data_IF_572951854608
#
_entry.id   IF_572951854608
#
_cell.length_a   1.000
_cell.length_b   1.000
_cell.length_c   1.000
_cell.angle_alpha   90.00
_cell.angle_beta   90.00
_cell.angle_gamma   90.00
#
_symmetry.space_group_name_H-M   'P 1'
#
loop_
_entity.id
_entity.type
_entity.pdbx_description
1 polymer ?
#
# COMPACT_ATOMS: atom_id res chain seq x y z
N UNK A 1 6.00 32.34 1.62
CA UNK A 1 4.97 31.05 1.12
C UNK A 1 5.94 29.57 1.60
N UNK A 2 5.24 28.53 2.05
CA UNK A 2 5.55 27.69 2.95
C UNK A 2 6.10 26.61 1.70
N UNK A 3 6.63 25.57 1.89
CA UNK A 3 6.84 24.20 0.40
C UNK A 3 5.76 23.64 0.67
N UNK A 4 5.27 23.31 -0.82
CA UNK A 4 3.93 22.58 -1.27
C UNK A 4 4.47 21.73 -0.98
N UNK A 5 3.56 20.49 -0.06
CA UNK A 5 3.67 19.08 -0.12
C UNK A 5 3.44 18.20 -1.10
N UNK A 6 4.57 18.02 -2.31
CA UNK A 6 4.65 17.59 -3.24
C UNK A 6 3.50 16.37 -3.62
N UNK A 7 3.79 15.23 -2.96
CA UNK A 7 2.95 14.05 -3.03
C UNK A 7 1.58 13.83 -2.70
N UNK A 8 1.22 15.18 -2.04
CA UNK A 8 -0.67 15.01 -2.15
C UNK A 8 -1.12 16.31 -2.93
N UNK A 9 -0.05 16.89 -3.18
CA UNK A 9 -0.62 18.05 -4.25
C UNK A 9 -0.68 17.44 -5.71
N UNK A 10 -2.06 18.04 -6.32
CA UNK A 10 -2.60 17.90 -7.61
C UNK A 10 -1.46 18.66 -8.67
N UNK A 11 -1.74 17.69 -9.96
CA UNK A 11 -0.63 18.07 -11.01
C UNK A 11 -0.53 19.80 -11.18
N UNK A 12 -1.85 20.75 -11.65
CA UNK A 12 -2.02 22.05 -12.18
C UNK A 12 -1.80 22.86 -10.72
N UNK A 13 -1.79 22.09 -9.17
CA UNK A 13 -1.56 22.83 -8.13
C UNK A 13 0.16 23.02 -8.24
N UNK A 14 0.92 21.99 -8.35
CA UNK A 14 2.43 21.95 -8.61
C UNK A 14 2.91 22.79 -9.67
N UNK A 15 2.16 22.64 -10.63
CA UNK A 15 2.81 23.21 -12.32
C UNK A 15 2.08 25.03 -12.02
N UNK A 16 0.98 25.08 -11.91
CA UNK A 16 0.15 26.54 -12.32
C UNK A 16 -0.01 27.13 -10.78
N UNK A 17 0.56 26.77 -9.52
CA UNK A 17 -0.47 26.94 -8.48
C UNK A 17 -1.96 27.26 -8.25
N UNK A 18 -2.72 26.09 -9.06
CA UNK A 18 -4.14 26.76 -9.25
C UNK A 18 -4.56 25.34 -8.01
N UNK A 19 -5.10 26.09 -7.13
CA UNK A 19 -5.43 25.07 -5.57
C UNK A 19 -7.40 25.26 -5.67
N UNK A 20 -7.89 24.39 -5.44
CA UNK A 20 -9.42 24.28 -5.84
C UNK A 20 -10.18 23.43 -4.85
N UNK A 21 -11.23 23.27 -5.09
CA UNK A 21 -11.87 22.17 -4.58
C UNK A 21 -11.56 20.82 -5.29
N UNK A 22 -11.59 20.50 -6.36
CA UNK A 22 -10.97 19.46 -7.30
C UNK A 22 -9.34 18.79 -6.91
N UNK A 23 -8.21 20.17 -6.74
CA UNK A 23 -7.33 19.68 -6.06
C UNK A 23 -7.00 19.14 -4.89
N UNK A 24 -8.11 19.30 -3.81
CA UNK A 24 -8.53 18.86 -2.46
C UNK A 24 -8.74 17.61 -2.77
N UNK A 25 -9.68 17.48 -3.94
CA UNK A 25 -10.13 15.97 -4.15
C UNK A 25 -8.70 14.93 -4.46
N UNK A 26 -7.82 15.35 -5.64
CA UNK A 26 -6.72 14.80 -5.40
C UNK A 26 -6.13 14.16 -4.57
N UNK A 27 -5.76 14.93 -3.32
CA UNK A 27 -5.04 15.21 -1.92
C UNK A 27 -6.17 13.91 -1.23
N UNK A 28 -7.61 14.20 -1.18
CA UNK A 28 -8.44 13.12 -0.53
C UNK A 28 -7.87 11.65 -1.28
N UNK A 29 -7.86 11.56 -2.28
CA UNK A 29 -7.41 10.48 -3.32
C UNK A 29 -5.92 9.68 -2.34
N UNK A 30 -4.92 10.99 -2.13
CA UNK A 30 -3.60 10.23 -1.47
C UNK A 30 -3.70 9.93 -0.30
N UNK A 31 -4.83 11.16 0.17
CA UNK A 31 -5.44 10.01 1.73
C UNK A 31 -5.78 8.28 2.22
N UNK A 32 -7.09 8.59 0.88
CA UNK A 32 -7.51 7.36 0.99
C UNK A 32 -6.29 6.03 0.71
N UNK A 33 -5.73 6.28 -0.47
CA UNK A 33 -4.05 5.72 -0.51
C UNK A 33 -3.70 5.07 0.75
N UNK A 34 -3.31 6.43 1.69
CA UNK A 34 -2.32 6.21 2.88
C UNK A 34 -3.08 5.61 4.27
N UNK A 35 -4.72 5.65 4.31
CA UNK A 35 -5.50 5.01 5.44
C UNK A 35 -5.74 3.44 5.05
N UNK A 36 -5.53 3.07 3.62
CA UNK A 36 -6.05 1.84 3.34
C UNK A 36 -4.41 0.80 2.91
N UNK A 37 -3.54 1.62 2.79
CA UNK A 37 -2.05 0.81 3.28
C UNK A 37 -1.40 1.50 4.41
N UNK A 38 -2.31 1.73 5.95
CA UNK A 38 -1.78 1.89 7.16
C UNK A 38 -0.91 2.78 7.44
N UNK A 39 -1.18 3.92 6.48
CA UNK A 39 0.28 4.72 6.75
C UNK A 39 1.44 4.75 6.04
N UNK A 40 1.45 3.67 5.20
CA UNK A 40 2.86 3.91 3.91
C UNK A 40 2.77 5.24 3.27
N UNK A 41 4.18 5.42 3.23
CA UNK A 41 4.78 6.51 2.45
C UNK A 41 4.19 6.87 1.20
N UNK A 42 3.15 7.98 0.99
CA UNK A 42 2.81 7.88 -0.54
C UNK A 42 4.23 7.71 -1.89
N UNK A 43 4.20 7.18 -2.84
CA UNK A 43 4.96 6.84 -3.89
C UNK A 43 6.53 6.91 -2.97
N UNK A 44 6.69 5.93 -1.64
CA UNK A 44 7.75 5.67 -0.98
C UNK A 44 9.04 6.33 -1.01
N UNK A 45 9.83 6.39 -1.40
CA UNK A 45 11.31 6.74 -1.96
C UNK A 45 11.66 7.40 -2.62
N UNK A 46 10.78 7.26 -3.68
CA UNK A 46 10.56 8.25 -4.99
C UNK A 46 11.30 9.62 -4.78
N UNK A 47 12.52 10.23 -5.53
CA UNK A 47 12.76 11.52 -5.13
C UNK A 47 11.32 12.56 -5.62
N UNK A 48 11.36 13.74 -5.17
CA UNK A 48 10.04 14.93 -5.62
C UNK A 48 9.99 15.04 -6.84
N UNK A 49 11.17 15.58 -7.79
CA UNK A 49 11.30 15.61 -8.85
C UNK A 49 10.88 14.21 -10.20
N UNK A 50 11.18 12.63 -9.23
CA UNK A 50 10.81 11.82 -9.29
C UNK A 50 9.07 11.29 -10.01
N UNK A 51 8.13 12.01 -8.86
CA UNK A 51 6.94 11.84 -8.32
C UNK A 51 6.31 12.80 -9.24
N UNK A 52 6.89 13.89 -9.33
CA UNK A 52 6.07 14.58 -10.33
C UNK A 52 6.39 14.30 -11.80
N UNK A 53 7.44 13.77 -12.04
CA UNK A 53 7.36 13.16 -13.97
C UNK A 53 6.29 12.17 -13.91
N UNK A 54 6.67 11.47 -12.63
CA UNK A 54 5.59 9.96 -13.10
C UNK A 54 4.37 10.60 -13.23
N UNK A 55 4.07 10.87 -12.00
CA UNK A 55 2.78 11.70 -12.11
C UNK A 55 1.72 12.60 -13.58
N UNK A 56 3.32 13.15 -14.24
CA UNK A 56 2.59 13.70 -15.46
C UNK A 56 2.71 12.57 -16.47
N UNK A 57 3.47 11.34 -16.65
CA UNK A 57 3.70 10.71 -17.40
C UNK A 57 1.87 9.38 -17.41
N UNK A 58 1.43 10.11 -16.26
CA UNK A 58 0.56 9.31 -16.05
C UNK A 58 0.10 7.97 -14.74
N UNK A 59 1.52 7.48 -14.70
CA UNK A 59 1.86 6.67 -13.35
C UNK A 59 0.43 7.25 -11.97
N UNK A 60 -0.09 6.00 -11.48
CA UNK A 60 -0.82 6.18 -10.65
C UNK A 60 0.06 4.95 -9.14
N UNK A 61 -0.38 5.63 -8.03
CA UNK A 61 -0.10 4.63 -6.60
C UNK A 61 -1.33 2.92 -7.14
N UNK A 62 -0.34 2.16 -7.15
CA UNK A 62 -0.96 1.14 -7.01
C UNK A 62 -1.95 0.54 -5.94
N UNK A 63 -2.79 -0.34 -6.11
CA UNK A 63 -4.02 -1.02 -5.07
C UNK A 63 -3.28 -1.24 -3.76
N UNK A 64 -3.12 -0.58 -2.72
CA UNK A 64 -2.67 -1.55 -1.12
C UNK A 64 -2.76 -2.63 -1.21
N UNK A 65 -2.17 -3.75 -0.57
CA UNK A 65 -2.39 -4.80 -0.03
C UNK A 65 -3.78 -4.95 0.58
N UNK A 66 -4.84 -5.91 0.33
CA UNK A 66 -6.19 -6.60 0.65
C UNK A 66 -7.37 -5.39 0.37
N UNK A 67 -6.43 -3.87 -0.43
CA UNK A 67 -7.67 -3.01 -1.00
C UNK A 67 -8.98 -3.37 -1.78
N UNK A 68 -10.03 -3.43 -1.28
CA UNK A 68 -11.11 -3.71 -2.27
C UNK A 68 -11.13 -2.88 -3.66
N UNK A 69 -11.59 -3.49 -5.02
CA UNK A 69 -11.02 -2.92 -5.74
C UNK A 69 -11.76 -1.54 -6.44
N UNK A 70 -13.12 -1.98 -6.00
CA UNK A 70 -13.93 -0.19 -5.79
C UNK A 70 -13.29 0.92 -5.19
N UNK A 71 -12.66 0.79 -3.93
CA UNK A 71 -11.84 1.71 -3.06
C UNK A 71 -10.74 2.12 -3.82
N UNK A 72 -9.44 1.24 -5.10
CA UNK A 72 -9.15 1.76 -5.80
C UNK A 72 -9.37 2.65 -6.61
N UNK A 73 -10.32 1.75 -7.06
CA UNK A 73 -11.87 2.83 -8.35
C UNK A 73 -11.13 4.02 -8.18
N UNK A 74 -12.08 4.10 -6.99
CA UNK A 74 -12.69 5.78 -5.98
C UNK A 74 -11.74 6.41 -5.97
N UNK A 75 -10.32 5.97 -5.62
CA UNK A 75 -8.70 6.36 -5.69
C UNK A 75 -8.51 6.72 -6.82
N UNK A 76 -8.30 6.13 -8.22
CA UNK A 76 -7.76 6.45 -9.48
C UNK A 76 -9.08 7.70 -9.98
N UNK A 77 -10.41 7.68 -9.78
CA UNK A 77 -11.17 8.70 -10.34
C UNK A 77 -10.63 10.23 -9.61
N UNK A 78 -10.22 10.07 -8.25
CA UNK A 78 -9.82 11.60 -7.81
C UNK A 78 -8.40 11.53 -8.07
N UNK A 79 -8.01 10.84 -9.17
CA UNK A 79 -6.68 11.21 -9.58
C UNK A 79 -6.29 10.89 -11.37
N UNK A 80 -7.67 11.15 -11.26
CA UNK A 80 -7.60 12.02 -12.91
C UNK A 80 -7.38 13.04 -13.29
N UNK A 81 -6.43 12.96 -14.43
CA UNK A 81 -6.08 14.26 -14.89
C UNK A 81 -6.42 14.89 -15.38
N UNK A 82 -7.40 15.20 -15.85
CA UNK A 82 -9.17 16.00 -15.83
C UNK A 82 -9.21 16.52 -14.88
N UNK A 83 -9.23 17.98 -14.35
CA UNK A 83 -9.80 18.35 -13.04
C UNK A 83 -11.32 18.39 -13.23
N UNK A 84 -11.84 18.28 -14.27
CA UNK A 84 -13.45 17.96 -14.25
C UNK A 84 -14.06 16.79 -14.35
N UNK A 85 -13.29 15.82 -14.47
CA UNK A 85 -13.32 14.06 -14.52
C UNK A 85 -13.28 14.26 -13.33
N UNK A 86 -12.73 14.65 -11.94
CA UNK A 86 -12.54 13.92 -10.62
C UNK A 86 -14.16 14.43 -9.70
N UNK A 87 -14.46 13.24 -9.16
CA UNK A 87 -15.76 13.41 -8.43
C UNK A 87 -15.54 15.13 -7.37
N UNK A 88 -16.61 14.81 -7.21
CA UNK A 88 -17.15 15.79 -6.11
C UNK A 88 -16.96 15.17 -5.26
N UNK A 89 -16.47 15.85 -3.88
CA UNK A 89 -16.88 15.47 -2.42
C UNK A 89 -18.13 14.64 -2.65
N UNK A 90 -19.27 15.85 -2.84
CA UNK A 90 -20.63 15.23 -2.02
C UNK A 90 -20.92 13.44 -3.05
N UNK A 91 -20.21 13.78 -4.40
CA UNK A 91 -19.92 11.96 -4.87
C UNK A 91 -19.41 11.21 -4.03
N UNK A 92 -18.68 11.57 -3.63
CA UNK A 92 -17.11 10.45 -2.73
C UNK A 92 -17.95 10.21 -1.74
N UNK A 93 -18.82 11.57 -1.00
CA UNK A 93 -18.97 10.71 0.31
C UNK A 93 -20.86 9.76 -0.04
N UNK A 94 -21.42 10.57 -1.08
CA UNK A 94 -22.66 9.09 -1.90
C UNK A 94 -21.91 7.72 -2.21
N UNK A 95 -20.50 7.39 -2.59
CA UNK A 95 -19.96 6.36 -3.01
C UNK A 95 -19.73 5.78 -1.62
N UNK A 96 -19.10 5.96 -0.97
CA UNK A 96 -18.71 5.57 0.41
C UNK A 96 -19.28 5.11 1.13
N UNK A 97 -20.67 6.24 1.46
CA UNK A 97 -22.16 5.59 2.18
C UNK A 97 -23.01 4.58 1.48
N UNK A 98 -22.52 4.39 0.20
CA UNK A 98 -23.51 2.75 -0.34
C UNK A 98 -22.47 1.79 0.11
N UNK A 99 -21.56 1.75 -0.32
CA UNK A 99 -20.40 0.87 0.25
C UNK A 99 -20.05 0.23 1.38
N UNK A 100 -20.24 1.70 2.65
CA UNK A 100 -20.64 1.38 3.97
C UNK A 100 -22.19 0.27 4.40
N UNK A 101 -22.97 0.98 3.55
CA UNK A 101 -24.39 0.15 3.83
C UNK A 101 -24.83 -1.43 3.46
N UNK A 102 -24.08 -1.49 2.13
CA UNK A 102 -23.71 -2.80 1.08
C UNK A 102 -22.16 -3.26 1.80
N UNK A 103 -21.75 -3.99 2.80
CA UNK A 103 -20.40 -4.41 3.27
C UNK A 103 -20.35 -5.68 1.88
N UNK A 104 -20.66 -6.03 1.55
CA UNK A 104 -20.79 -7.38 0.74
C UNK A 104 -19.59 -6.85 -0.96
N UNK A 105 -19.82 -5.65 -1.16
CA UNK A 105 -19.37 -4.95 -1.97
C UNK A 105 -17.76 -4.70 -1.97
N UNK A 106 -17.65 -4.86 -1.24
CA UNK A 106 -16.35 -4.38 -0.77
C UNK A 106 -15.21 -6.15 -0.47
N UNK A 107 -16.06 -7.32 -1.21
CA UNK A 107 -14.87 -8.32 -0.81
C UNK A 107 -14.32 -8.69 -1.98
N UNK A 108 -14.21 -8.00 -3.41
CA UNK A 108 -13.38 -8.50 -4.41
C UNK A 108 -12.24 -7.20 -4.09
N UNK A 109 -10.92 -8.26 -4.03
CA UNK A 109 -10.03 -6.70 -3.87
C UNK A 109 -8.98 -6.96 -5.38
N UNK A 110 -8.65 -5.58 -5.12
CA UNK A 110 -8.27 -5.09 -6.68
C UNK A 110 -6.64 -6.13 -6.95
N UNK A 111 -6.22 -6.95 -6.04
CA UNK A 111 -4.85 -7.87 -6.24
C UNK A 111 -5.17 -8.74 -6.17
N UNK A 112 -6.38 -9.40 -6.13
CA UNK A 112 -6.92 -10.94 -6.35
C UNK A 112 -6.33 -11.52 -7.53
N UNK A 113 -6.06 -10.67 -8.71
CA UNK A 113 -5.53 -11.35 -9.78
C UNK A 113 -3.78 -11.11 -10.01
N UNK A 114 -2.95 -10.86 -9.18
CA UNK A 114 -1.60 -11.10 -8.79
C UNK A 114 -1.19 -12.41 -8.68
N UNK A 115 -2.61 -13.33 -8.03
CA UNK A 115 -2.41 -15.00 -7.18
C UNK A 115 -2.96 -15.82 -9.28
N UNK A 116 -3.38 -15.32 -9.88
CA UNK A 116 -3.79 -16.35 -11.28
C UNK A 116 -2.51 -16.72 -10.82
N UNK A 117 -2.25 -17.93 -10.99
CA UNK A 117 -1.43 -19.45 -11.13
C UNK A 117 -0.77 -19.08 -12.73
N UNK A 118 0.36 -18.25 -12.92
CA UNK A 118 0.83 -18.53 -14.33
C UNK A 118 1.73 -20.42 -13.97
N UNK A 119 1.56 -21.61 -14.81
CA UNK A 119 1.89 -22.87 -14.73
C UNK A 119 3.28 -22.75 -14.42
N UNK A 120 4.21 -21.59 -14.78
CA UNK A 120 5.79 -21.75 -14.84
C UNK A 120 6.26 -20.34 -14.36
N UNK A 121 6.50 -20.18 -12.94
CA UNK A 121 7.20 -19.53 -12.11
C UNK A 121 7.77 -20.25 -11.37
N UNK A 122 9.33 -20.17 -10.94
CA UNK A 122 9.62 -21.13 -9.97
C UNK A 122 9.64 -20.65 -8.31
N UNK A 123 9.18 -22.08 -8.06
CA UNK A 123 8.86 -21.86 -5.81
C UNK A 123 9.58 -20.38 -5.60
N UNK A 124 9.42 -19.98 -4.92
CA UNK A 124 9.71 -18.70 -3.92
C UNK A 124 10.92 -19.22 -3.41
N UNK A 125 11.64 -19.49 -3.59
CA UNK A 125 12.94 -19.83 -3.04
C UNK A 125 13.90 -18.28 -1.86
N UNK A 126 13.18 -17.42 -1.39
CA UNK A 126 13.67 -16.78 -0.36
C UNK A 126 14.51 -17.46 0.42
N UNK A 127 15.69 -17.28 0.32
CA UNK A 127 16.71 -17.70 1.23
C UNK A 127 16.71 -17.14 2.39
N UNK A 128 17.04 -15.91 2.35
CA UNK A 128 17.35 -14.74 3.78
C UNK A 128 16.18 -14.09 4.50
N UNK A 129 16.39 -13.67 5.28
CA UNK A 129 15.33 -12.50 5.83
C UNK A 129 15.27 -11.28 5.74
N UNK A 130 16.38 -11.20 4.91
CA UNK A 130 16.42 -9.53 4.16
C UNK A 130 15.59 -9.44 3.00
N UNK A 131 15.38 -10.76 1.83
CA UNK A 131 15.00 -11.02 0.52
C UNK A 131 13.33 -10.72 1.20
N UNK A 132 13.10 -11.39 2.19
CA UNK A 132 11.76 -11.86 2.15
C UNK A 132 11.21 -10.70 2.96
N UNK A 133 12.00 -9.52 3.56
CA UNK A 133 11.42 -8.26 4.09
C UNK A 133 10.56 -7.42 2.66
N UNK A 134 12.09 -7.57 1.64
CA UNK A 134 12.12 -7.00 0.70
C UNK A 134 10.97 -7.49 -0.21
N UNK A 135 10.59 -9.01 -0.05
CA UNK A 135 9.50 -9.64 -1.12
C UNK A 135 7.83 -9.13 -0.55
N UNK A 136 7.77 -8.77 0.97
CA UNK A 136 6.70 -8.18 1.30
C UNK A 136 6.76 -6.99 1.69
N UNK A 137 7.33 -5.98 0.81
CA UNK A 137 7.85 -4.44 0.89
C UNK A 137 7.84 -3.92 2.49
N UNK A 138 8.46 -4.73 3.32
CA UNK A 138 9.20 -4.25 5.00
C UNK A 138 10.50 -4.08 4.98
N UNK A 139 11.17 -4.02 3.97
CA UNK A 139 12.43 -4.02 3.87
C UNK A 139 13.26 -2.81 4.51
N UNK A 140 12.48 -1.61 5.51
CA UNK A 140 13.02 -0.83 6.11
C UNK A 140 13.23 -1.42 7.38
N UNK A 141 12.76 -2.24 7.53
CA UNK A 141 12.93 -2.96 9.15
C UNK A 141 13.81 -4.27 9.34
N UNK A 142 14.20 -4.06 8.31
CA UNK A 142 15.87 -5.26 8.04
C UNK A 142 16.91 -4.99 9.32
N UNK A 143 17.36 -3.79 10.19
CA UNK A 143 18.29 -3.48 10.75
C UNK A 143 17.47 -3.77 11.97
N UNK A 144 16.16 -3.50 12.44
CA UNK A 144 15.20 -3.50 13.74
C UNK A 144 15.12 -5.14 13.62
N UNK A 145 14.98 -6.33 12.92
CA UNK A 145 14.76 -7.79 13.20
C UNK A 145 16.07 -7.97 13.57
N UNK A 146 17.44 -7.75 12.29
CA UNK A 146 18.72 -7.77 13.43
C UNK A 146 19.19 -7.84 14.48
N UNK A 147 19.11 -6.12 14.28
CA UNK A 147 19.38 -6.18 15.93
C UNK A 147 18.50 -6.73 17.02
N UNK A 148 17.15 -7.25 17.02
CA UNK A 148 16.39 -8.14 18.05
C UNK A 148 16.29 -9.56 17.88
N UNK A 149 17.92 -10.04 17.05
CA UNK A 149 18.33 -11.62 16.71
C UNK A 149 17.26 -12.43 15.92
N UNK A 150 16.28 -11.67 15.40
CA UNK A 150 15.88 -12.60 13.99
C UNK A 150 16.48 -12.33 12.82
N UNK A 151 17.53 -13.56 12.49
CA UNK A 151 17.92 -13.85 11.53
C UNK A 151 17.82 -14.35 9.92
N UNK A 152 17.12 -15.73 10.75
CA UNK A 152 16.41 -16.65 10.12
C UNK A 152 15.32 -16.42 9.81
N UNK A 153 14.48 -16.91 8.98
CA UNK A 153 13.03 -17.22 8.59
C UNK A 153 12.54 -17.83 9.59
N UNK A 154 13.13 -18.86 10.08
CA UNK A 154 12.63 -19.82 11.34
C UNK A 154 12.08 -18.97 13.03
N UNK A 155 13.44 -17.91 12.74
CA UNK A 155 13.01 -17.73 13.87
C UNK A 155 11.81 -16.39 14.35
N UNK A 156 11.78 -16.11 12.88
CA UNK A 156 9.83 -15.50 12.87
C UNK A 156 8.85 -16.36 12.61
N UNK A 157 8.78 -17.40 12.34
CA UNK A 157 7.61 -18.20 12.63
C UNK A 157 6.97 -18.54 13.71
N UNK A 158 7.05 -17.80 15.22
CA UNK A 158 6.42 -17.80 15.69
C UNK A 158 6.45 -16.35 16.42
N UNK A 159 6.51 -14.82 15.98
CA UNK A 159 7.06 -13.48 16.04
C UNK A 159 4.80 -13.17 16.43
N UNK A 160 5.38 -12.53 17.42
CA UNK A 160 4.07 -11.93 18.02
C UNK A 160 3.78 -10.55 17.72
N UNK A 161 2.61 -9.90 17.98
CA UNK A 161 2.87 -8.59 17.63
C UNK A 161 3.24 -8.02 18.93
N UNK A 162 3.65 -7.72 19.83
CA UNK A 162 4.41 -7.63 21.39
C UNK A 162 5.58 -7.62 20.91
N UNK A 163 6.07 -8.86 20.01
CA UNK A 163 7.50 -8.56 19.45
C UNK A 163 7.97 -7.73 18.32
N UNK A 164 7.12 -7.74 17.32
CA UNK A 164 6.97 -6.55 16.34
C UNK A 164 7.07 -4.69 16.93
N UNK A 165 5.70 -4.91 18.00
CA UNK A 165 5.97 -3.63 18.61
C UNK A 165 7.85 -3.10 18.99
N UNK A 166 7.94 -4.35 19.93
CA UNK A 166 9.92 -3.85 20.38
C UNK A 166 10.67 -3.85 19.56
N UNK A 167 10.08 -3.69 17.95
CA UNK A 167 11.31 -3.67 17.13
C UNK A 167 10.61 -2.77 16.34
N UNK A 168 10.29 -1.56 16.92
CA UNK A 168 9.57 -0.68 16.62
C UNK A 168 8.69 -0.59 15.40
N UNK A 169 8.34 -2.01 14.39
CA UNK A 169 6.87 -2.11 13.86
C UNK A 169 5.80 -2.05 14.53
N UNK A 170 4.92 -0.39 14.74
CA UNK A 170 4.01 -0.25 15.51
C UNK A 170 3.11 0.39 14.49
N UNK A 171 3.06 0.43 12.86
CA UNK A 171 1.90 0.63 12.29
C UNK A 171 1.29 -0.75 12.03
N UNK A 172 0.00 -0.41 12.38
CA UNK A 172 -1.20 -1.75 12.46
C UNK A 172 -0.87 -2.63 11.19
N UNK A 173 -1.13 -1.95 9.98
CA UNK A 173 -0.68 -2.56 8.67
C UNK A 173 0.07 -3.04 8.59
N UNK A 174 1.39 -2.34 8.72
CA UNK A 174 2.97 -3.12 9.14
C UNK A 174 2.84 -5.01 9.60
N UNK A 175 2.65 -4.45 10.91
CA UNK A 175 2.24 -5.60 11.68
C UNK A 175 1.33 -7.12 11.07
N UNK A 176 0.04 -6.53 10.16
CA UNK A 176 -0.74 -7.15 9.77
C UNK A 176 0.29 -7.75 8.83
N UNK A 177 0.61 -7.09 7.76
CA UNK A 177 1.40 -7.72 6.14
C UNK A 177 2.70 -8.65 6.65
N UNK A 178 3.39 -8.32 8.05
CA UNK A 178 4.17 -9.34 8.66
C UNK A 178 3.36 -10.68 8.86
N UNK A 179 3.13 -10.23 9.89
CA UNK A 179 1.61 -11.45 10.31
C UNK A 179 1.18 -12.67 9.14
N UNK A 180 0.81 -11.73 8.48
CA UNK A 180 0.18 -13.03 7.08
C UNK A 180 0.86 -13.86 6.17
N UNK A 181 2.16 -12.86 6.14
CA UNK A 181 3.46 -13.95 5.64
C UNK A 181 4.34 -14.73 6.26
N UNK A 182 4.30 -14.11 7.43
CA UNK A 182 4.46 -15.47 8.88
C UNK A 182 3.71 -17.14 8.04
N UNK A 183 2.72 -16.52 8.27
CA UNK A 183 1.15 -17.20 8.46
C UNK A 183 1.94 -18.72 7.30
N UNK A 184 2.21 -17.28 6.00
CA UNK A 184 2.07 -18.36 4.91
C UNK A 184 3.56 -19.06 4.68
N UNK A 185 4.84 -18.78 5.72
CA UNK A 185 5.58 -19.70 5.81
C UNK A 185 5.89 -20.88 5.98
N UNK A 186 4.71 -20.59 7.46
CA UNK A 186 4.31 -21.69 8.56
C UNK A 186 3.44 -23.12 7.99
N UNK A 187 2.76 -22.36 6.67
CA UNK A 187 2.21 -23.56 5.72
C UNK A 187 2.76 -23.96 4.96
N UNK A 188 4.25 -23.56 4.79
CA UNK A 188 5.16 -23.95 3.14
C UNK A 188 6.30 -24.62 3.75
N UNK A 189 6.51 -24.68 5.38
CA UNK A 189 7.58 -25.44 6.13
C UNK A 189 6.37 -26.69 6.88
N UNK A 190 5.24 -26.88 6.73
CA UNK A 190 4.48 -28.37 6.90
C UNK A 190 4.50 -29.24 5.63
N UNK A 191 5.21 -28.93 4.22
CA UNK A 191 4.65 -29.81 3.40
C UNK A 191 6.00 -30.78 3.51
N UNK A 192 7.36 -30.48 4.17
CA UNK A 192 8.51 -31.49 4.33
C UNK A 192 8.34 -31.78 5.47
N UNK A 193 7.35 -33.08 5.83
CA UNK A 193 7.55 -34.32 6.65
C UNK A 193 7.09 -35.29 6.10
N UNK A 194 6.76 -36.29 5.18
CA UNK A 194 7.26 -37.45 5.20
C UNK A 194 7.95 -38.26 5.13
#
# INVERSE_FOLDING_TARGET
GGKIPIRWTSPEAIAYRKFTSASDVWSYGIVMWEVVSYGERPYWEMSNQDVIKAIDEGYRLPAPMDCPVVLHQLMLDCWEKGRSERPKFGQIVTTLDKLIRDPASLRELANSSLCREDPTTPEFSVSTMEEWLDAIKMGQYKENFSSAGYVTLDSVLYISISELVKMDVTLAGHQKKILSSVQILQSQGTHIQV
#
